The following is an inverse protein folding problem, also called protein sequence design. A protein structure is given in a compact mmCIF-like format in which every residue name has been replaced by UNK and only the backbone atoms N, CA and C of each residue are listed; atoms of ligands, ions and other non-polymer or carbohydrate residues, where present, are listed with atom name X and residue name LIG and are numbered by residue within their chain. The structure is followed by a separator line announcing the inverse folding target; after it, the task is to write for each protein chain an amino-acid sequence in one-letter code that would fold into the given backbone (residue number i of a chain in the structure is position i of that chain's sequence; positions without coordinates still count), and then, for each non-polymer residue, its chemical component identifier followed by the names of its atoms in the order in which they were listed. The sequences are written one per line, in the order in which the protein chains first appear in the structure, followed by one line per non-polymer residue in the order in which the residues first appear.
data_IF_161027452978
#
_entry.id   IF_161027452978
#
_cell.length_a   1.000
_cell.length_b   1.000
_cell.length_c   1.000
_cell.angle_alpha   90.00
_cell.angle_beta   90.00
_cell.angle_gamma   90.00
#
_symmetry.space_group_name_H-M   'P 1'
#
loop_
_entity.id
_entity.type
_entity.pdbx_description
1 polymer ?
#
# COMPACT_ATOMS: atom_id res chain seq x y z
N UNK A 1 -10.54 9.51 -11.00
CA UNK A 1 -10.97 9.60 -9.45
C UNK A 1 -9.24 10.09 -8.56
N UNK A 2 -8.26 9.71 -8.99
CA UNK A 2 -6.98 10.35 -8.20
C UNK A 2 -6.37 11.89 -9.02
N UNK A 3 -6.11 11.59 -10.28
CA UNK A 3 -6.53 12.67 -11.35
C UNK A 3 -7.30 13.92 -11.18
N UNK A 4 -8.41 13.20 -10.81
CA UNK A 4 -9.59 14.56 -10.15
C UNK A 4 -9.40 15.07 -9.08
N UNK A 5 -8.80 14.82 -7.76
CA UNK A 5 -8.61 15.32 -6.70
C UNK A 5 -7.60 15.79 -6.78
N UNK A 6 -6.46 15.64 -7.80
CA UNK A 6 -5.32 16.34 -7.80
C UNK A 6 -5.57 17.69 -8.06
N UNK A 7 -6.41 17.67 -9.39
CA UNK A 7 -6.74 19.07 -10.72
C UNK A 7 -7.97 20.05 -10.00
N UNK A 8 -8.46 19.27 -8.95
CA UNK A 8 -8.89 20.03 -7.88
C UNK A 8 -8.63 20.66 -6.41
N UNK A 9 -7.26 20.15 -6.20
CA UNK A 9 -6.49 20.59 -5.32
C UNK A 9 -5.30 20.76 -4.90
N UNK A 10 -4.71 21.61 -5.94
CA UNK A 10 -3.62 21.94 -6.28
C UNK A 10 -2.72 23.01 -5.32
N UNK A 11 -3.13 23.56 -4.41
CA UNK A 11 -2.84 24.35 -3.02
C UNK A 11 -2.62 23.25 -1.76
N UNK A 12 -2.44 22.09 -1.79
CA UNK A 12 -2.61 20.89 -0.88
C UNK A 12 -1.83 19.72 -1.33
N UNK A 13 -1.17 19.39 -0.53
CA UNK A 13 -0.56 18.38 -0.50
C UNK A 13 -1.65 17.00 -0.82
N UNK A 14 -1.47 16.46 -1.66
CA UNK A 14 -2.36 15.25 -1.57
C UNK A 14 -1.46 13.71 -1.41
N UNK A 15 -2.04 12.82 -0.47
CA UNK A 15 -0.93 12.04 0.13
C UNK A 15 -2.47 10.89 -0.20
N UNK A 16 -0.93 9.62 -1.20
CA UNK A 16 -2.06 8.28 -2.04
C UNK A 16 -1.27 7.38 -1.13
N UNK A 17 -2.01 6.84 -0.01
CA UNK A 17 -1.77 5.62 0.83
C UNK A 17 -1.40 4.40 -0.48
N UNK A 18 -0.45 3.79 -0.50
CA UNK A 18 -0.58 2.36 -1.26
C UNK A 18 0.30 1.08 -0.87
N UNK A 19 -0.47 1.44 0.64
CA UNK A 19 -0.06 0.34 1.70
C UNK A 19 0.20 -1.39 0.46
N UNK A 20 -1.20 -1.80 -0.24
CA UNK A 20 -1.80 -2.97 -0.52
C UNK A 20 -1.31 -2.52 -2.17
N UNK A 21 -1.19 -1.40 -3.03
CA UNK A 21 -0.80 -1.61 -4.22
C UNK A 21 -0.15 -2.76 -5.13
N UNK A 22 0.21 -3.68 -4.19
CA UNK A 22 1.12 -4.68 -5.03
C UNK A 22 -0.15 -5.91 -5.03
N UNK A 23 -1.25 -5.85 -4.57
CA UNK A 23 -1.98 -7.00 -4.08
C UNK A 23 -3.16 -6.39 -5.62
N UNK A 24 -3.28 -5.36 -6.41
CA UNK A 24 -3.99 -4.89 -6.96
C UNK A 24 -3.77 -3.37 -7.96
N UNK A 25 -4.29 -3.50 -8.65
CA UNK A 25 -4.20 -1.43 -9.35
C UNK A 25 -3.26 -1.10 -9.83
N UNK A 26 -3.51 0.23 -10.50
CA UNK A 26 -2.36 0.80 -10.70
C UNK A 26 -2.17 1.79 -10.12
N UNK A 27 -0.88 2.02 -9.48
CA UNK A 27 0.07 3.30 -9.14
C UNK A 27 -0.30 4.47 -9.48
N UNK A 28 -0.31 5.34 -8.76
CA UNK A 28 -0.04 6.52 -8.78
C UNK A 28 1.31 7.26 -9.58
N UNK A 29 1.90 6.26 -9.37
CA UNK A 29 3.35 6.77 -9.94
C UNK A 29 3.41 7.53 -11.31
N UNK A 30 2.57 6.79 -12.06
CA UNK A 30 2.59 7.40 -13.43
C UNK A 30 1.87 9.16 -13.30
N UNK A 31 1.11 9.42 -12.24
CA UNK A 31 1.19 10.86 -12.28
C UNK A 31 2.23 12.30 -11.44
N UNK A 32 3.31 11.38 -11.10
CA UNK A 32 4.35 11.83 -10.40
C UNK A 32 4.71 13.34 -11.13
N UNK A 33 5.07 13.04 -12.75
CA UNK A 33 5.39 14.19 -13.45
C UNK A 33 4.72 14.67 -13.97
N UNK A 34 2.87 14.62 -13.73
CA UNK A 34 2.06 15.90 -13.98
C UNK A 34 1.69 16.61 -12.79
N UNK A 35 2.17 16.16 -11.37
CA UNK A 35 1.59 16.86 -10.09
C UNK A 35 2.24 17.26 -8.66
N UNK A 36 3.34 18.17 -8.84
CA UNK A 36 4.13 18.22 -8.02
C UNK A 36 3.91 18.27 -6.41
N UNK A 37 2.74 18.67 -6.34
CA UNK A 37 2.13 18.01 -5.09
C UNK A 37 1.26 16.91 -4.76
N UNK A 38 1.62 15.72 -5.52
CA UNK A 38 1.44 14.14 -5.11
C UNK A 38 2.50 13.55 -4.40
N UNK A 39 2.56 13.41 -3.12
CA UNK A 39 3.23 12.26 -2.33
C UNK A 39 2.33 10.85 -2.40
N UNK A 40 3.13 9.60 -3.09
CA UNK A 40 2.82 8.72 -2.62
C UNK A 40 3.67 7.85 -1.31
N UNK A 41 2.83 6.80 -0.67
CA UNK A 41 3.24 6.07 0.29
C UNK A 41 3.58 4.67 0.48
N UNK A 42 4.24 4.04 0.32
CA UNK A 42 4.22 2.46 0.27
C UNK A 42 4.93 1.52 1.49
N UNK A 43 4.99 0.67 1.74
CA UNK A 43 5.37 -0.39 2.74
C UNK A 43 5.86 -1.60 2.64
N UNK A 44 6.75 -2.25 3.31
CA UNK A 44 7.31 -3.74 3.05
C UNK A 44 6.11 -4.39 4.23
N UNK A 45 5.71 -4.04 4.95
CA UNK A 45 4.65 -4.53 6.22
C UNK A 45 4.01 -5.47 5.75
N UNK A 46 3.34 -5.44 4.04
CA UNK A 46 2.13 -5.80 3.85
C UNK A 46 2.54 -7.26 2.42
N UNK A 47 3.03 -6.49 1.32
CA UNK A 47 3.58 -7.55 0.20
C UNK A 47 4.85 -8.50 0.58
N UNK A 48 5.21 -7.36 1.15
CA UNK A 48 6.80 -8.37 1.19
C UNK A 48 7.38 -9.13 2.98
N UNK A 49 6.05 -8.89 3.67
CA UNK A 49 6.07 -9.54 5.06
C UNK A 49 6.87 -9.06 6.22
N UNK A 50 6.93 -7.84 5.81
CA UNK A 50 8.26 -7.25 6.91
C UNK A 50 7.40 -6.59 7.75
N UNK A 51 6.67 -6.78 8.47
CA UNK A 51 5.65 -5.62 9.12
C UNK A 51 6.47 -5.31 10.22
N UNK A 52 7.54 -5.97 11.02
CA UNK A 52 8.11 -6.11 12.08
C UNK A 52 10.03 -5.43 11.42
N UNK A 53 9.81 -5.20 10.41
CA UNK A 53 11.26 -4.21 10.70
C UNK A 53 10.68 -2.79 10.00
N UNK A 54 9.52 -2.08 10.13
CA UNK A 54 8.99 -1.22 10.14
C UNK A 54 9.88 -0.28 8.81
N UNK A 55 9.76 -0.62 8.21
CA UNK A 55 9.99 -0.09 6.41
C UNK A 55 9.14 0.34 5.61
N UNK A 56 9.31 1.43 5.24
CA UNK A 56 8.20 2.30 4.72
C UNK A 56 8.96 3.52 3.86
N UNK A 57 8.72 3.76 2.59
CA UNK A 57 9.07 4.69 2.02
C UNK A 57 7.75 5.87 0.85
N UNK A 58 8.59 7.09 1.01
CA UNK A 58 7.76 7.95 0.00
C UNK A 58 8.44 8.05 -1.14
N UNK A 59 7.49 8.22 -2.29
CA UNK A 59 7.91 9.45 -3.53
C UNK A 59 6.78 10.39 -3.84
N UNK A 60 7.94 11.63 -4.53
CA UNK A 60 7.09 12.17 -4.58
C UNK A 60 7.98 13.39 -5.04
N UNK A 61 7.87 14.62 -5.43
CA UNK A 61 8.51 16.11 -5.84
C UNK A 61 9.50 16.19 -4.74
N UNK A 62 10.56 16.38 -5.17
CA UNK A 62 12.37 16.59 -4.48
C UNK A 62 11.97 17.42 -3.35
N UNK A 63 11.13 18.99 -3.19
CA UNK A 63 10.72 19.59 -2.64
C UNK A 63 10.02 18.63 -1.42
N UNK A 64 9.15 17.88 -2.02
CA UNK A 64 8.26 17.01 -0.78
C UNK A 64 8.91 16.55 0.17
N UNK A 65 9.89 15.76 -0.68
CA UNK A 65 10.93 14.64 -0.21
C UNK A 65 12.07 15.16 0.80
N UNK A 66 12.90 16.30 0.49
CA UNK A 66 13.03 17.40 1.04
C UNK A 66 12.74 17.66 2.34
N UNK A 67 11.04 18.01 2.30
CA UNK A 67 10.87 18.63 3.88
C UNK A 67 10.51 17.26 4.42
N UNK A 68 10.34 16.11 4.23
CA UNK A 68 10.18 15.26 5.14
C UNK A 68 11.68 14.96 5.74
N UNK A 69 12.57 15.17 5.28
CA UNK A 69 14.11 14.81 5.12
C UNK A 69 14.38 15.62 6.32
N UNK A 70 13.70 17.26 6.42
CA UNK A 70 13.98 17.93 7.56
C UNK A 70 13.42 17.71 8.24
N UNK A 71 12.01 16.95 8.84
CA UNK A 71 11.53 17.02 9.84
C UNK A 71 12.40 15.70 10.31
N UNK A 72 12.88 14.46 9.59
CA UNK A 72 13.09 13.47 10.04
C UNK A 72 14.31 13.43 10.46
N UNK A 73 15.57 14.35 10.01
CA UNK A 73 16.38 14.73 11.14
C UNK A 73 16.34 15.74 11.86
N UNK A 74 15.29 16.35 12.22
CA UNK A 74 15.00 16.92 13.41
C UNK A 74 14.61 16.42 14.32
N UNK A 75 13.63 15.28 14.28
CA UNK A 75 13.11 14.54 15.30
C UNK A 75 13.70 13.01 15.44
N UNK A 76 14.27 12.40 14.53
CA UNK A 76 15.32 11.29 14.87
C UNK A 76 15.60 10.54 13.65
N UNK A 77 16.88 11.25 13.38
CA UNK A 77 17.30 10.33 12.28
C UNK A 77 18.05 9.02 12.01
N UNK A 78 18.32 8.20 13.06
CA UNK A 78 17.87 6.96 12.94
C UNK A 78 17.15 5.65 13.47
N UNK A 79 16.20 6.13 12.44
CA UNK A 79 14.83 5.90 12.59
C UNK A 79 15.27 3.97 12.14
N UNK A 80 16.41 3.41 11.60
CA UNK A 80 16.14 2.11 10.95
C UNK A 80 17.35 1.59 11.97
N UNK A 81 16.89 0.22 12.20
CA UNK A 81 18.08 -0.63 12.54
C UNK A 81 19.15 -1.37 11.27
N UNK A 82 20.29 -1.28 11.37
CA UNK A 82 21.22 -2.20 10.35
C UNK A 82 20.69 -3.22 9.72
N UNK A 83 19.60 -3.82 10.57
CA UNK A 83 19.17 -5.13 10.39
C UNK A 83 17.81 -4.78 9.81
N UNK A 84 17.58 -4.31 9.55
CA UNK A 84 16.02 -3.41 8.56
C UNK A 84 16.51 -2.98 7.59
N UNK A 85 17.76 -2.77 7.57
CA UNK A 85 18.52 -2.34 6.12
C UNK A 85 19.16 -3.01 5.55
N UNK A 86 19.55 -4.01 6.26
CA UNK A 86 19.98 -5.29 5.38
C UNK A 86 18.80 -6.33 4.22
N UNK A 87 17.99 -6.62 5.42
CA UNK A 87 16.73 -7.40 5.00
C UNK A 87 15.83 -6.52 3.90
N UNK A 88 16.22 -5.40 4.49
CA UNK A 88 15.18 -4.32 3.14
C UNK A 88 15.87 -4.69 2.27
N UNK A 89 16.97 -4.27 1.64
CA UNK A 89 17.55 -4.77 0.44
C UNK A 89 17.26 -5.99 -0.01
N UNK A 90 17.77 -6.99 0.62
CA UNK A 90 17.50 -8.64 0.40
C UNK A 90 16.14 -8.49 -0.52
N UNK A 91 15.49 -7.90 0.24
CA UNK A 91 14.01 -8.20 0.09
C UNK A 91 13.24 -7.68 -1.22
N UNK A 92 14.15 -6.39 -1.62
CA UNK A 92 13.83 -5.87 -2.89
C UNK A 92 14.26 -6.77 -4.10
N UNK A 93 15.69 -7.16 -3.67
CA UNK A 93 16.08 -8.43 -4.62
C UNK A 93 15.87 -8.88 -4.86
N UNK A 94 14.99 -10.19 -4.32
CA UNK A 94 14.42 -11.34 -4.12
C UNK A 94 13.19 -10.92 -4.85
N UNK A 95 12.73 -10.49 -6.13
CA UNK A 95 11.70 -9.92 -6.83
C UNK A 95 10.54 -11.47 -7.11
N UNK A 96 11.51 -12.67 -7.65
CA UNK A 96 11.03 -13.88 -7.66
C UNK A 96 9.89 -14.41 -6.75
N UNK A 97 10.32 -14.08 -5.33
CA UNK A 97 9.99 -14.51 -4.13
C UNK A 97 8.66 -13.74 -4.39
N UNK A 98 8.56 -12.45 -4.24
CA UNK A 98 7.76 -11.51 -3.80
C UNK A 98 6.79 -11.40 -5.11
N UNK A 99 6.97 -11.73 -6.15
CA UNK A 99 5.65 -12.18 -7.05
C UNK A 99 5.37 -13.41 -6.73
N UNK A 100 5.72 -14.31 -6.62
CA UNK A 100 4.94 -15.17 -6.46
C UNK A 100 4.08 -15.80 -4.55
N UNK A 101 4.68 -14.64 -4.17
CA UNK A 101 3.71 -14.88 -2.78
C UNK A 101 2.50 -13.54 -3.37
N UNK A 102 2.84 -12.47 -3.61
CA UNK A 102 1.60 -11.62 -4.24
C UNK A 102 0.82 -12.31 -5.02
N UNK A 103 1.28 -13.19 -6.30
CA UNK A 103 0.22 -14.52 -7.10
C UNK A 103 -0.31 -14.97 -6.37
N UNK A 104 0.14 -15.92 -5.27
CA UNK A 104 -0.89 -16.37 -4.39
C UNK A 104 -1.69 -16.19 -3.57
N UNK A 105 -1.03 -14.68 -2.66
CA UNK A 105 -2.53 -13.98 -2.20
C UNK A 105 -3.75 -13.71 -3.17
N UNK A 106 -3.08 -13.27 -4.27
CA UNK A 106 -4.31 -13.16 -5.37
C UNK A 106 -5.20 -13.99 -5.69
N UNK A 107 -4.72 -14.92 -5.79
CA UNK A 107 -5.38 -16.09 -6.29
C UNK A 107 -6.12 -17.07 -4.83
N UNK A 108 -5.63 -16.75 -4.09
CA UNK A 108 -6.49 -17.12 -2.57
C UNK A 108 -7.51 -16.36 -2.84
N UNK A 109 -7.61 -14.87 -2.81
CA UNK A 109 -8.58 -14.09 -2.66
C UNK A 109 -9.98 -14.01 -3.79
N UNK A 110 -9.27 -14.91 -5.10
CA UNK A 110 -10.30 -15.18 -6.00
C UNK A 110 -11.11 -15.88 -5.65
N UNK A 111 -10.50 -17.23 -5.13
CA UNK A 111 -11.23 -18.64 -4.05
C UNK A 111 -11.95 -18.08 -3.28
N UNK A 112 -11.44 -17.09 -2.25
CA UNK A 112 -12.45 -16.92 -0.98
C UNK A 112 -13.64 -15.72 -1.79
N UNK A 113 -13.37 -15.33 -2.56
CA UNK A 113 -14.77 -14.57 -3.12
C UNK A 113 -15.88 -14.86 -3.90
N UNK A 114 -15.06 -16.25 -4.53
CA UNK A 114 -16.45 -17.26 -4.78
C UNK A 114 -17.05 -17.99 -3.44
N UNK A 115 -16.05 -18.27 -2.54
CA UNK A 115 -16.69 -19.04 -1.46
C UNK A 115 -17.97 -18.28 -0.78
N UNK A 116 -17.43 -16.84 -0.49
CA UNK A 116 -18.13 -15.80 0.11
C UNK A 116 -19.21 -15.50 -0.80
N UNK A 117 -19.40 -15.56 -2.19
CA UNK A 117 -20.76 -15.34 -2.79
C UNK A 117 -21.36 -16.22 -2.69
N UNK A 118 -20.96 -17.81 -2.48
CA UNK A 118 -21.70 -18.97 -2.73
C UNK A 118 -22.44 -19.09 -1.25
N UNK A 119 -22.13 -18.62 -0.28
CA UNK A 119 -22.69 -18.24 1.44
C UNK A 119 -23.33 -17.28 0.90
N UNK A 120 -23.60 -16.20 0.28
CA UNK A 120 -24.70 -15.27 0.76
C UNK A 120 -23.98 -13.90 0.96
N UNK A 121 -23.25 -14.24 1.19
CA UNK A 121 -22.05 -12.60 1.80
C UNK A 121 -22.01 -11.45 -0.28
N UNK A 122 -21.81 -10.20 0.60
CA UNK A 122 -21.65 -9.69 -0.41
C UNK A 122 -19.95 -8.25 -0.04
N UNK A 123 -19.77 -7.84 -1.25
CA UNK A 123 -18.22 -7.19 -0.76
C UNK A 123 -18.19 -6.19 -2.00
N UNK A 124 -17.42 -5.07 -1.77
CA UNK A 124 -16.85 -4.46 -2.65
C UNK A 124 -15.61 -4.90 -3.26
N UNK A 125 -15.19 -4.72 -4.77
CA UNK A 125 -13.83 -5.30 -5.35
C UNK A 125 -12.73 -4.91 -4.70
N UNK A 126 -12.60 -6.26 -4.12
CA UNK A 126 -11.51 -6.07 -3.14
C UNK A 126 -9.89 -5.55 -4.18
N UNK A 127 -9.19 -4.62 -3.02
CA UNK A 127 -7.98 -4.45 -4.20
C UNK A 127 -6.35 -4.66 -2.90
N UNK A 128 -6.54 -5.13 -1.77
CA UNK A 128 -5.99 -5.91 -0.89
C UNK A 128 -5.89 -7.20 -0.57
N UNK A 129 -4.97 -7.29 0.35
CA UNK A 129 -4.97 -9.07 0.62
C UNK A 129 -6.33 -9.25 2.31
N UNK A 130 -6.72 -8.63 1.61
CA UNK A 130 -8.16 -9.16 2.47
C UNK A 130 -8.83 -8.30 1.71
N UNK A 131 -10.79 -9.29 2.12
CA UNK A 131 -11.89 -8.97 2.04
C UNK A 131 -12.80 -8.07 2.74
N UNK A 132 -13.66 -6.98 2.67
CA UNK A 132 -14.37 -6.58 3.38
C UNK A 132 -15.98 -7.00 3.13
N UNK A 133 -16.72 -8.10 3.72
CA UNK A 133 -17.66 -8.89 3.60
C UNK A 133 -18.49 -8.48 4.45
N UNK A 134 -19.90 -8.29 3.96
CA UNK A 134 -21.11 -8.40 4.47
C UNK A 134 -22.16 -9.67 3.98
N UNK A 135 -23.22 -9.66 5.66
CA UNK A 135 -24.07 -10.76 5.10
C UNK A 135 -25.62 -10.40 5.41
N UNK A 136 -26.56 -10.23 4.57
CA UNK A 136 -28.13 -9.64 4.79
C UNK A 136 -28.70 -10.36 6.38
N UNK A 137 -28.52 -11.40 6.94
CA UNK A 137 -28.78 -12.26 7.99
C UNK A 137 -27.95 -12.11 9.12
N UNK A 138 -26.52 -12.25 8.78
CA UNK A 138 -25.39 -12.29 10.04
C UNK A 138 -24.94 -10.78 10.10
N UNK A 139 -24.99 -9.95 11.41
CA UNK A 139 -24.47 -8.93 12.00
C UNK A 139 -22.80 -9.28 12.12
N UNK A 140 -21.92 -8.21 11.56
CA UNK A 140 -20.80 -8.49 12.11
C UNK A 140 -20.02 -9.04 13.49
N UNK A 141 -21.00 -8.39 14.52
CA UNK A 141 -20.66 -8.79 15.87
C UNK A 141 -21.24 -10.11 15.81
N UNK A 142 -21.85 -11.13 15.42
CA UNK A 142 -22.31 -12.54 14.79
C UNK A 142 -21.39 -13.25 14.43
N UNK A 143 -20.53 -12.70 13.78
CA UNK A 143 -19.70 -13.75 13.00
C UNK A 143 -18.28 -13.40 13.45
#
# INVERSE_FOLDING_TARGET
MIREILDHNQDVIVIVDEAYIDFAGESALSLLDDYENLLIVQTFSKSRSMAGMRIGYAIGHPELIKAMNDVKYSFNSYTMSQTALALGVEAVRDDVYFKACTAKIRATREKAKQAFTDLGFTYPEPGANFIFVTHPDYPAKEL
#
